data_IF_316577822682
#
_entry.id   IF_316577822682
#
_cell.length_a   1.000
_cell.length_b   1.000
_cell.length_c   1.000
_cell.angle_alpha   90.00
_cell.angle_beta   90.00
_cell.angle_gamma   90.00
#
_symmetry.space_group_name_H-M   'P 1'
#
loop_
_entity.id
_entity.type
_entity.pdbx_description
1 polymer ?
#
# COMPACT_ATOMS: atom_id res chain seq x y z
N UNK A 1 3.67 1.49 11.15
CA UNK A 1 1.77 1.83 11.99
C UNK A 1 2.23 2.46 13.10
N UNK A 2 3.25 2.54 13.76
CA UNK A 2 3.43 2.68 15.32
C UNK A 2 3.13 4.56 15.05
N UNK A 3 3.02 5.31 13.67
CA UNK A 3 2.93 6.70 13.64
C UNK A 3 1.22 7.16 13.88
N UNK A 4 0.75 6.37 13.93
CA UNK A 4 -0.72 6.21 13.52
C UNK A 4 -1.63 5.75 14.46
N UNK A 5 -0.75 5.00 15.37
CA UNK A 5 -1.88 4.66 16.72
C UNK A 5 -2.13 4.94 17.43
N UNK A 6 -1.38 6.04 17.53
CA UNK A 6 -2.05 7.39 18.65
C UNK A 6 -3.10 8.61 18.37
N UNK A 7 -3.26 8.54 17.26
CA UNK A 7 -4.35 8.96 16.50
C UNK A 7 -5.92 8.59 16.52
N UNK A 8 -6.54 9.64 16.46
CA UNK A 8 -8.29 9.16 16.56
C UNK A 8 -8.42 8.43 14.96
N UNK A 9 -7.95 7.72 14.41
CA UNK A 9 -8.00 7.15 12.76
C UNK A 9 -8.78 5.62 13.22
N UNK A 10 -9.22 5.44 12.14
CA UNK A 10 -9.56 3.98 11.72
C UNK A 10 -8.51 3.35 10.78
N UNK A 11 -7.85 2.62 11.25
CA UNK A 11 -6.77 1.84 10.04
C UNK A 11 -7.30 0.64 9.88
N UNK A 12 -7.67 0.72 8.33
CA UNK A 12 -7.99 -0.99 7.71
C UNK A 12 -6.40 -1.71 7.04
N UNK A 13 -5.77 -2.97 7.68
CA UNK A 13 -5.08 -3.45 6.95
C UNK A 13 -5.44 -4.94 6.97
N UNK A 14 -4.67 -5.44 5.64
CA UNK A 14 -4.31 -6.92 5.84
C UNK A 14 -3.09 -7.46 6.07
N UNK A 15 -2.42 -6.62 6.64
CA UNK A 15 -0.93 -7.07 7.34
C UNK A 15 -0.93 -7.92 9.14
N UNK A 16 -0.94 -8.87 8.65
CA UNK A 16 -0.89 -9.78 10.34
C UNK A 16 -0.03 -9.01 11.55
N UNK A 17 1.34 -8.19 10.75
CA UNK A 17 1.96 -7.54 11.94
C UNK A 17 0.80 -6.18 13.03
N UNK A 18 -0.08 -5.76 12.37
CA UNK A 18 -1.25 -5.19 13.22
C UNK A 18 -1.32 -6.06 14.45
N UNK A 19 -1.70 -7.52 14.74
CA UNK A 19 -2.34 -8.01 15.64
C UNK A 19 -1.24 -8.00 16.78
N UNK A 20 0.12 -7.31 16.44
CA UNK A 20 1.31 -7.19 17.38
C UNK A 20 0.97 -5.87 18.08
N UNK A 21 0.09 -5.09 17.71
CA UNK A 21 0.40 -4.02 18.93
C UNK A 21 -0.69 -4.40 19.90
N UNK A 22 -0.61 -3.82 20.97
CA UNK A 22 -1.19 -4.77 22.24
C UNK A 22 -0.74 -3.18 23.07
N UNK A 23 -2.14 -3.24 24.27
CA UNK A 23 -2.23 -1.82 25.27
C UNK A 23 -3.30 -1.11 24.29
N UNK A 24 -3.57 0.06 25.02
CA UNK A 24 -4.34 1.37 24.75
C UNK A 24 -4.02 2.34 23.44
N UNK A 25 -4.51 1.63 22.38
CA UNK A 25 -4.36 2.09 21.07
C UNK A 25 -5.44 3.37 21.09
N UNK A 26 -5.12 5.12 20.62
CA UNK A 26 -6.09 5.53 20.15
C UNK A 26 -7.12 5.77 18.63
N UNK A 27 -6.48 4.43 18.24
CA UNK A 27 -6.66 4.41 16.62
C UNK A 27 -7.22 2.89 16.91
N UNK A 28 -8.79 2.79 15.83
CA UNK A 28 -9.35 1.63 15.77
C UNK A 28 -8.81 0.88 14.61
N UNK A 29 -8.29 -0.38 15.19
CA UNK A 29 -7.60 -1.16 14.06
C UNK A 29 -8.71 -1.93 13.46
N UNK A 30 -8.22 -2.51 11.75
CA UNK A 30 -9.19 -3.59 11.86
C UNK A 30 -8.49 -4.36 10.63
N UNK A 31 -8.17 -5.67 10.91
CA UNK A 31 -6.95 -6.59 10.12
C UNK A 31 -8.18 -7.40 9.68
N UNK A 32 -8.19 -7.25 8.33
CA UNK A 32 -8.92 -7.95 7.14
C UNK A 32 -8.66 -9.38 6.99
N UNK A 33 -9.35 -10.35 7.21
CA UNK A 33 -8.54 -11.47 7.40
C UNK A 33 -9.28 -12.45 5.96
N UNK A 34 -8.07 -13.31 6.11
CA UNK A 34 -8.40 -13.86 4.58
C UNK A 34 -7.06 -15.56 4.67
N UNK A 35 -6.20 -15.63 3.54
CA UNK A 35 -5.37 -16.54 3.39
C UNK A 35 -3.76 -15.96 3.90
N UNK A 36 -3.44 -16.26 4.92
CA UNK A 36 -2.59 -16.01 5.67
C UNK A 36 -0.80 -16.26 4.88
N UNK A 37 -0.08 -15.69 4.85
CA UNK A 37 1.15 -15.79 4.44
C UNK A 37 2.49 -15.47 5.12
N UNK A 38 2.98 -16.62 5.92
CA UNK A 38 3.86 -16.37 7.18
C UNK A 38 5.16 -15.45 6.68
N UNK A 39 5.35 -15.46 4.95
CA UNK A 39 6.71 -15.08 5.07
C UNK A 39 6.66 -13.44 4.91
N UNK A 40 5.68 -13.13 4.34
CA UNK A 40 5.20 -11.59 4.43
C UNK A 40 4.23 -10.83 5.27
N UNK A 41 3.48 -11.47 6.14
CA UNK A 41 2.72 -11.58 7.10
C UNK A 41 1.79 -10.96 6.70
N UNK A 42 0.93 -11.29 5.65
CA UNK A 42 0.10 -10.83 4.41
C UNK A 42 -1.13 -11.87 4.43
N UNK A 43 -2.50 -11.31 4.73
CA UNK A 43 -3.55 -11.35 4.42
C UNK A 43 -3.76 -11.49 2.95
N UNK A 44 -4.67 -12.50 2.28
CA UNK A 44 -4.62 -12.46 1.01
C UNK A 44 -6.35 -13.40 0.99
N UNK A 45 -6.75 -13.51 -0.85
CA UNK A 45 -7.49 -14.13 -1.06
C UNK A 45 -8.62 -13.73 -1.32
N UNK A 46 -9.63 -14.48 -1.46
CA UNK A 46 -10.91 -14.20 -1.96
C UNK A 46 -11.92 -12.99 -1.32
N UNK A 47 -12.43 -13.60 0.01
CA UNK A 47 -12.69 -12.74 1.44
C UNK A 47 -12.21 -11.43 1.39
N UNK A 48 -10.50 -11.24 1.61
CA UNK A 48 -10.07 -9.88 1.79
C UNK A 48 -10.48 -9.17 0.55
N UNK A 49 -10.47 -9.30 -0.88
CA UNK A 49 -10.73 -9.02 -2.04
C UNK A 49 -12.57 -8.70 -1.68
N UNK A 50 -13.36 -9.34 -1.04
CA UNK A 50 -14.79 -8.99 -0.99
C UNK A 50 -14.64 -7.83 -0.20
N UNK A 51 -13.94 -8.09 1.18
CA UNK A 51 -14.21 -6.82 2.06
C UNK A 51 -13.25 -5.49 1.62
N UNK A 52 -12.58 -5.73 1.30
CA UNK A 52 -11.81 -4.39 0.33
C UNK A 52 -12.92 -3.74 -0.59
N UNK A 53 -13.82 -4.54 -1.31
CA UNK A 53 -14.11 -4.01 -2.21
C UNK A 53 -15.50 -3.07 -2.07
N UNK A 54 -15.86 -3.23 -0.65
CA UNK A 54 -16.94 -2.64 0.35
C UNK A 54 -16.35 -1.64 0.84
N UNK A 55 -15.26 -1.26 1.26
CA UNK A 55 -14.49 -0.65 1.89
C UNK A 55 -14.25 0.89 1.01
N UNK A 56 -14.58 2.08 1.89
CA UNK A 56 -13.79 3.10 1.18
C UNK A 56 -13.09 3.76 1.66
N UNK A 57 -12.13 4.58 1.19
CA UNK A 57 -11.03 5.54 2.10
C UNK A 57 -10.45 6.89 2.11
N UNK A 58 -10.35 7.44 3.07
CA UNK A 58 -9.62 9.21 2.87
C UNK A 58 -8.34 8.64 2.04
N UNK A 59 -7.42 7.85 2.71
CA UNK A 59 -6.30 8.05 2.31
C UNK A 59 -6.31 6.09 2.78
N UNK A 60 -5.50 5.85 1.47
CA UNK A 60 -4.54 5.10 0.93
C UNK A 60 -2.69 4.94 1.03
N UNK A 61 -2.38 4.11 1.83
CA UNK A 61 0.02 4.00 2.05
C UNK A 61 -0.25 2.73 1.44
N UNK A 62 0.25 2.59 0.13
CA UNK A 62 0.91 1.30 -0.47
C UNK A 62 2.18 1.28 -0.61
N UNK A 63 2.46 -0.03 0.15
CA UNK A 63 4.07 -0.64 -0.49
C UNK A 63 4.28 -0.92 -1.51
N UNK A 64 5.11 -0.72 -2.57
CA UNK A 64 5.57 -1.32 -3.48
C UNK A 64 6.78 -2.12 -3.96
N UNK A 65 6.92 -2.60 -4.54
CA UNK A 65 8.28 -3.57 -5.02
C UNK A 65 9.33 -2.81 -5.97
N UNK A 66 8.25 -2.20 -6.98
CA UNK A 66 9.37 -1.42 -7.96
C UNK A 66 8.72 -0.48 -8.53
N UNK A 67 9.12 1.07 -8.96
CA UNK A 67 8.75 1.84 -9.56
C UNK A 67 9.02 2.14 -10.95
N UNK A 68 8.61 1.97 -11.88
CA UNK A 68 8.71 1.75 -13.69
C UNK A 68 8.67 3.14 -14.21
N UNK A 69 8.92 3.84 -14.51
CA UNK A 69 8.50 5.09 -15.59
C UNK A 69 7.33 4.05 -15.98
N UNK A 70 7.65 3.69 -17.19
CA UNK A 70 7.04 2.87 -18.37
C UNK A 70 5.82 2.25 -18.01
N UNK A 71 6.09 1.10 -16.85
CA UNK A 71 5.11 0.28 -16.67
C UNK A 71 4.57 0.48 -15.26
N UNK A 72 4.77 1.41 -14.72
CA UNK A 72 4.30 2.36 -13.71
C UNK A 72 4.88 1.18 -12.18
N UNK A 73 3.66 1.25 -10.84
CA UNK A 73 3.93 0.14 -9.86
C UNK A 73 3.74 -0.74 -10.13
N UNK A 74 4.98 -1.93 -9.45
CA UNK A 74 4.76 -3.03 -9.27
C UNK A 74 5.20 -3.97 -7.72
N UNK A 75 4.29 -5.66 -7.84
CA UNK A 75 4.62 -6.21 -6.58
C UNK A 75 5.01 -7.81 -7.60
N UNK A 76 5.79 -8.56 -6.64
CA UNK A 76 6.06 -9.76 -7.18
C UNK A 76 4.79 -10.95 -7.49
N UNK A 77 3.84 -10.54 -6.85
CA UNK A 77 2.65 -11.61 -7.05
C UNK A 77 0.87 -10.97 -7.33
N UNK A 78 0.36 -11.86 -7.91
CA UNK A 78 -1.41 -11.46 -7.89
C UNK A 78 -2.15 -11.13 -6.65
N UNK A 79 -1.58 -11.87 -6.10
CA UNK A 79 -2.86 -11.62 -4.62
C UNK A 79 -2.33 -9.98 -4.15
N UNK A 80 -0.90 -10.02 -4.22
CA UNK A 80 -0.99 -8.66 -3.33
C UNK A 80 -1.04 -7.53 -4.70
N UNK A 81 -1.19 -7.73 -5.99
CA UNK A 81 -1.01 -6.31 -6.91
C UNK A 81 -3.14 -6.34 -6.78
N UNK A 82 -3.61 -7.18 -6.95
CA UNK A 82 -5.17 -7.63 -7.02
C UNK A 82 -6.05 -6.44 -5.78
N UNK A 83 -5.18 -6.44 -4.52
CA UNK A 83 -5.42 -5.82 -2.87
C UNK A 83 -5.36 -4.54 -2.78
N UNK A 84 -3.96 -3.98 -3.44
CA UNK A 84 -3.35 -2.94 -3.95
C UNK A 84 -4.29 -1.75 -4.82
N UNK A 85 -4.90 -2.19 -5.73
CA UNK A 85 -5.54 -2.12 -7.05
C UNK A 85 -7.33 -1.69 -6.39
N UNK A 86 -7.68 -2.53 -5.58
CA UNK A 86 -8.96 -2.46 -5.08
C UNK A 86 -8.96 -1.17 -3.86
N UNK A 87 -7.81 -1.11 -3.24
CA UNK A 87 -7.91 -0.26 -2.00
C UNK A 87 -7.55 1.20 -3.05
N UNK A 88 -6.57 1.07 -3.86
CA UNK A 88 -6.00 2.56 -4.85
C UNK A 88 -7.75 3.17 -5.11
N UNK A 89 -8.35 2.44 -6.12
CA UNK A 89 -9.55 2.45 -6.54
C UNK A 89 -10.91 2.63 -5.38
N UNK A 90 -10.74 2.39 -4.35
CA UNK A 90 -12.16 2.92 -3.38
C UNK A 90 -11.15 3.98 -2.24
N UNK A 91 -10.08 4.42 -2.98
CA UNK A 91 -9.14 5.49 -1.87
C UNK A 91 -9.44 7.37 -2.46
N UNK A 92 -9.79 7.88 -1.81
CA UNK A 92 -9.95 9.36 -2.04
C UNK A 92 -8.30 9.77 -2.21
N UNK A 93 -7.63 9.47 -1.83
CA UNK A 93 -6.05 9.45 -2.45
C UNK A 93 -5.09 8.27 -1.57
N UNK A 94 -4.39 8.22 -2.67
CA UNK A 94 -2.91 7.33 -2.59
C UNK A 94 -1.87 7.08 -2.72
N UNK A 95 -1.27 7.26 -1.73
CA UNK A 95 0.23 7.48 -1.36
C UNK A 95 1.06 5.96 -1.33
N UNK A 96 2.04 6.24 -2.60
CA UNK A 96 2.93 4.81 -2.69
C UNK A 96 3.99 4.94 -1.88
N UNK A 97 4.24 4.49 -1.16
CA UNK A 97 5.91 4.25 -0.39
C UNK A 97 6.53 3.06 -0.58
N UNK A 98 7.81 3.87 -1.59
CA UNK A 98 8.95 3.77 -1.89
C UNK A 98 10.29 4.12 -1.33
N UNK A 99 11.07 3.43 -0.79
CA UNK A 99 12.35 3.70 -1.11
C UNK A 99 12.60 3.70 -2.38
N UNK A 100 14.17 4.64 -2.82
CA UNK A 100 15.15 4.62 -3.80
C UNK A 100 15.70 3.63 -4.52
N UNK A 101 15.68 2.61 -3.72
CA UNK A 101 16.29 1.15 -4.32
C UNK A 101 14.81 0.48 -4.94
N UNK A 102 13.99 1.34 -4.95
CA UNK A 102 12.84 0.33 -5.60
C UNK A 102 12.30 1.00 -7.28
N UNK A 103 13.20 1.99 -7.23
CA UNK A 103 12.85 2.72 -8.69
C UNK A 103 13.54 2.50 -9.85
N UNK A 104 13.25 2.63 -11.15
CA UNK A 104 13.77 2.16 -12.21
C UNK A 104 14.27 0.74 -12.49
N UNK A 105 13.61 0.09 -11.22
CA UNK A 105 13.65 -1.55 -11.12
C UNK A 105 11.83 -1.88 -11.74
N UNK A 106 12.34 -2.99 -12.09
CA UNK A 106 11.01 -3.92 -12.98
C UNK A 106 10.53 -4.95 -12.01
N UNK A 107 9.09 -5.56 -11.58
CA UNK A 107 8.56 -6.88 -10.80
C UNK A 107 7.96 -6.95 -11.19
N UNK A 108 7.06 -8.98 -11.26
CA UNK A 108 6.31 -9.44 -12.14
C UNK A 108 4.93 -9.07 -12.27
N UNK A 109 4.13 -8.07 -11.33
CA UNK A 109 2.39 -7.78 -11.68
C UNK A 109 2.84 -6.76 -11.68
N UNK A 110 2.18 -5.97 -12.62
CA UNK A 110 2.00 -4.16 -12.46
C UNK A 110 0.86 -3.73 -11.52
N UNK A 111 0.91 -3.31 -10.97
CA UNK A 111 -0.56 -2.82 -9.92
C UNK A 111 -0.93 -1.77 -10.88
N UNK A 112 -0.47 -0.40 -11.18
CA UNK A 112 -1.12 0.48 -11.72
C UNK A 112 -0.24 1.40 -12.92
N UNK A 113 -0.55 2.07 -13.61
CA UNK A 113 0.30 2.92 -14.51
C UNK A 113 1.13 4.23 -13.04
N UNK A 114 1.73 4.87 -13.35
CA UNK A 114 2.61 5.91 -12.61
C UNK A 114 1.55 7.15 -12.54
N UNK A 115 0.45 7.15 -11.95
CA UNK A 115 -0.11 8.25 -11.97
C UNK A 115 -1.11 8.25 -10.95
N UNK A 116 -2.67 9.21 -10.85
CA UNK A 116 -3.05 8.97 -9.23
C UNK A 116 -3.01 8.57 -8.45
N UNK A 117 -1.77 8.60 -7.94
CA UNK A 117 -1.22 8.87 -6.73
C UNK A 117 0.03 9.67 -6.34
N UNK A 118 0.25 9.99 -4.90
CA UNK A 118 1.53 10.75 -4.88
C UNK A 118 3.27 9.49 -4.23
N UNK A 119 3.89 9.52 -4.78
CA UNK A 119 5.12 8.54 -3.94
C UNK A 119 5.86 9.38 -2.65
N UNK A 120 6.03 8.81 -1.81
CA UNK A 120 6.42 9.35 -0.84
C UNK A 120 8.27 7.95 -0.46
N UNK A 121 8.92 8.86 -0.55
CA UNK A 121 10.63 8.28 -0.53
C UNK A 121 11.42 8.52 -0.03
N UNK A 122 12.69 8.03 0.62
CA UNK A 122 13.77 8.55 1.45
C UNK A 122 14.59 9.65 0.22
N UNK A 123 14.49 9.58 -0.97
CA UNK A 123 15.05 10.70 -2.29
C UNK A 123 14.16 10.72 -3.01
N UNK A 124 14.28 11.91 -3.67
CA UNK A 124 13.12 12.53 -4.99
C UNK A 124 14.04 12.04 -5.99
N UNK A 125 13.51 11.29 -7.10
CA UNK A 125 13.51 10.92 -8.18
C UNK A 125 13.62 12.02 -9.25
N UNK A 126 14.37 12.46 -10.24
CA UNK A 126 13.85 13.53 -11.10
C UNK A 126 12.82 12.96 -12.44
N UNK A 127 13.28 11.60 -13.11
CA UNK A 127 12.37 11.56 -13.98
C UNK A 127 11.38 10.71 -13.73
N UNK A 128 11.27 10.46 -12.10
CA UNK A 128 10.21 9.70 -11.48
C UNK A 128 8.98 11.06 -11.52
N UNK A 129 9.88 12.30 -10.77
CA UNK A 129 8.87 13.39 -9.97
C UNK A 129 8.14 14.27 -11.15
N UNK A 130 8.99 13.68 -12.70
CA UNK A 130 8.44 14.82 -13.86
C UNK A 130 6.70 13.74 -14.32
N UNK A 131 5.97 12.99 -13.72
CA UNK A 131 5.29 12.28 -13.96
C UNK A 131 4.14 12.39 -13.22
N UNK A 132 4.74 12.16 -11.63
CA UNK A 132 4.12 11.84 -10.31
C UNK A 132 4.54 12.88 -9.33
N UNK A 133 3.56 13.13 -8.54
CA UNK A 133 3.72 14.00 -7.47
C UNK A 133 4.92 13.18 -6.46
N UNK A 134 5.84 14.06 -5.72
CA UNK A 134 7.23 12.71 -4.73
C UNK A 134 6.82 13.94 -3.72
N UNK A 135 6.91 12.92 -2.75
CA UNK A 135 7.13 14.35 -1.39
C UNK A 135 8.24 13.14 -0.85
N UNK A 136 9.46 13.73 -0.41
CA UNK A 136 10.43 13.35 0.13
C UNK A 136 10.26 13.43 2.10
N UNK A 137 11.02 11.67 2.53
CA UNK A 137 10.42 11.72 3.96
C UNK A 137 11.88 11.22 4.57
#
# INVERSE_FOLDING_TARGET
MSLLVDKPVTIYTTNGYACRFTGELAAKVVVIGGDFNPVTCSLTGPMVESALRELYFDRAFIGVNAVDEDRGIMTPGYPEAIKKRIVMQNSQASYVLADSSKFHVFSNVKVCDLEGFTVISDKRDAKIGERVKMITA
#
